data_IF_104295778066
#
_entry.id   IF_104295778066
#
_cell.length_a   1.000
_cell.length_b   1.000
_cell.length_c   1.000
_cell.angle_alpha   90.00
_cell.angle_beta   90.00
_cell.angle_gamma   90.00
#
_symmetry.space_group_name_H-M   'P 1'
#
loop_
_entity.id
_entity.type
_entity.pdbx_description
1 polymer ?
#
# COMPACT_ATOMS: atom_id res chain seq x y z
N UNK A 1 -22.21 -26.78 24.25
CA UNK A 1 -23.16 -25.48 25.15
C UNK A 1 -22.94 -25.07 26.13
N UNK A 2 -22.77 -23.63 25.88
CA UNK A 2 -23.35 -22.40 25.88
C UNK A 2 -22.83 -21.76 24.51
N UNK A 3 -23.13 -21.75 24.03
CA UNK A 3 -24.01 -20.19 23.02
C UNK A 3 -23.76 -18.76 23.31
N UNK A 4 -23.59 -18.31 21.55
CA UNK A 4 -24.00 -17.13 21.51
C UNK A 4 -23.68 -15.87 22.20
N UNK A 5 -22.37 -15.52 21.83
CA UNK A 5 -21.92 -13.92 22.09
C UNK A 5 -22.75 -13.67 20.14
N UNK A 6 -24.00 -12.93 20.66
CA UNK A 6 -24.61 -12.75 19.12
C UNK A 6 -23.40 -11.80 18.58
N UNK A 7 -23.32 -12.23 17.52
CA UNK A 7 -21.92 -11.74 16.24
C UNK A 7 -22.57 -10.87 15.67
N UNK A 8 -22.99 -9.91 15.55
CA UNK A 8 -23.95 -8.92 14.80
C UNK A 8 -23.71 -8.72 13.68
N UNK A 9 -24.19 -9.52 12.51
CA UNK A 9 -23.44 -9.82 11.09
C UNK A 9 -22.65 -8.65 10.36
N UNK A 10 -21.32 -8.69 10.51
CA UNK A 10 -20.82 -7.07 10.18
C UNK A 10 -21.26 -6.71 8.64
N UNK A 11 -21.34 -5.33 8.70
CA UNK A 11 -21.86 -4.90 7.10
C UNK A 11 -20.52 -5.11 6.50
N UNK A 12 -21.53 -5.68 5.09
CA UNK A 12 -19.93 -5.96 4.58
C UNK A 12 -19.36 -4.58 4.03
N UNK A 13 -19.53 -3.49 3.70
CA UNK A 13 -18.71 -2.12 3.84
C UNK A 13 -18.70 -1.41 5.25
N UNK A 14 -17.28 -0.83 5.44
CA UNK A 14 -17.06 0.38 6.48
C UNK A 14 -18.16 1.45 6.27
N UNK A 15 -19.07 1.77 7.48
CA UNK A 15 -19.54 3.02 7.53
C UNK A 15 -19.20 4.15 6.76
N UNK A 16 -18.27 4.45 6.77
CA UNK A 16 -17.12 5.64 5.87
C UNK A 16 -16.35 5.53 4.55
N UNK A 17 -16.69 4.03 3.93
CA UNK A 17 -15.64 3.60 3.25
C UNK A 17 -15.70 4.21 1.95
N UNK A 18 -16.78 4.76 1.43
CA UNK A 18 -16.94 5.59 0.23
C UNK A 18 -17.69 6.96 0.91
N UNK A 19 -17.37 7.57 1.95
CA UNK A 19 -18.04 9.28 2.12
C UNK A 19 -17.16 10.00 1.42
N UNK A 20 -17.53 11.19 0.73
CA UNK A 20 -16.68 11.77 0.13
C UNK A 20 -15.11 12.31 1.23
N UNK A 21 -14.20 12.32 0.81
CA UNK A 21 -13.16 12.31 1.60
C UNK A 21 -12.74 13.22 2.48
N UNK A 22 -13.71 14.41 2.06
CA UNK A 22 -13.13 15.66 2.65
C UNK A 22 -14.35 15.23 4.06
N UNK A 23 -15.34 15.22 3.90
CA UNK A 23 -15.96 14.93 4.98
C UNK A 23 -14.93 13.65 5.85
N UNK A 24 -14.71 12.91 6.00
CA UNK A 24 -13.49 12.04 6.81
C UNK A 24 -12.50 12.64 7.15
N UNK A 25 -11.76 13.29 6.35
CA UNK A 25 -10.29 13.78 6.52
C UNK A 25 -10.68 15.05 7.13
N UNK A 26 -11.71 15.70 7.04
CA UNK A 26 -11.62 17.30 7.91
C UNK A 26 -11.16 17.20 9.36
N UNK A 27 -11.68 16.75 10.33
CA UNK A 27 -11.35 16.37 11.48
C UNK A 27 -9.65 16.24 11.35
N UNK A 28 -9.25 15.32 10.60
CA UNK A 28 -7.72 15.05 10.46
C UNK A 28 -7.05 16.18 10.24
N UNK A 29 -7.61 16.91 9.20
CA UNK A 29 -6.51 18.38 8.84
C UNK A 29 -6.72 19.17 9.68
N UNK A 30 -7.91 19.52 9.91
CA UNK A 30 -7.67 19.85 11.69
C UNK A 30 -7.02 19.95 12.64
N UNK A 31 -7.01 18.70 12.98
CA UNK A 31 -6.11 17.98 13.84
C UNK A 31 -4.53 18.36 13.69
N UNK A 32 -4.15 18.17 12.56
CA UNK A 32 -3.05 18.51 11.75
C UNK A 32 -2.33 19.69 12.10
N UNK A 33 -3.28 20.74 11.75
CA UNK A 33 -3.18 22.85 12.04
C UNK A 33 -2.84 22.61 13.23
N UNK A 34 -4.04 21.78 14.47
CA UNK A 34 -3.65 21.85 16.27
C UNK A 34 -2.00 21.14 16.47
N UNK A 35 -1.80 20.42 15.91
CA UNK A 35 -0.27 19.74 16.31
C UNK A 35 0.39 20.77 15.34
N UNK A 36 0.67 21.07 14.13
CA UNK A 36 1.69 22.25 13.77
C UNK A 36 1.67 23.43 14.46
N UNK A 37 0.61 23.75 15.09
CA UNK A 37 0.77 24.77 16.04
C UNK A 37 1.29 24.81 17.26
N UNK A 38 1.13 23.87 17.74
CA UNK A 38 1.89 23.02 18.96
C UNK A 38 3.39 23.02 18.77
N UNK A 39 3.82 22.45 17.88
CA UNK A 39 5.03 22.26 17.39
C UNK A 39 5.73 23.16 16.46
N UNK A 40 4.76 24.57 16.30
CA UNK A 40 5.04 25.78 15.25
C UNK A 40 5.56 25.33 14.13
N UNK A 41 4.96 24.37 13.61
CA UNK A 41 5.89 24.12 11.96
C UNK A 41 4.52 22.99 11.34
N UNK A 42 3.92 23.34 10.68
CA UNK A 42 3.55 22.19 9.67
C UNK A 42 3.98 20.92 9.04
N UNK A 43 5.15 21.62 8.96
CA UNK A 43 5.79 20.09 8.00
C UNK A 43 6.68 19.60 9.32
N UNK A 44 6.82 19.12 10.31
CA UNK A 44 8.07 18.44 11.26
C UNK A 44 7.65 17.16 10.67
N UNK A 45 6.69 16.89 10.67
CA UNK A 45 6.53 15.71 10.44
C UNK A 45 6.91 14.57 9.64
N UNK A 46 7.65 15.57 8.21
CA UNK A 46 8.57 15.52 7.28
C UNK A 46 9.97 14.81 7.80
N UNK A 47 10.52 15.46 9.04
CA UNK A 47 11.60 15.18 9.57
C UNK A 47 11.86 13.89 10.07
N UNK A 48 10.63 13.07 10.19
CA UNK A 48 10.13 11.59 11.19
C UNK A 48 11.30 10.58 10.03
N UNK A 49 11.18 11.07 9.03
CA UNK A 49 12.07 9.81 8.03
C UNK A 49 12.72 10.74 7.05
N UNK A 50 13.74 11.36 7.95
CA UNK A 50 14.93 12.67 7.38
C UNK A 50 15.36 12.39 5.91
N UNK A 51 15.76 10.90 5.68
CA UNK A 51 16.69 10.44 4.23
C UNK A 51 15.53 10.34 3.47
N UNK A 52 13.96 10.29 3.53
CA UNK A 52 13.18 9.81 2.72
C UNK A 52 12.52 11.40 1.78
N UNK A 53 12.74 11.58 0.64
CA UNK A 53 11.44 12.83 0.14
C UNK A 53 10.60 13.37 0.79
N UNK A 54 10.89 14.57 2.03
CA UNK A 54 9.29 14.59 2.92
C UNK A 54 9.44 13.60 3.75
N UNK A 55 10.38 13.01 4.26
CA UNK A 55 9.80 11.93 5.35
C UNK A 55 9.09 10.67 4.46
N UNK A 56 8.27 11.10 3.19
CA UNK A 56 7.44 10.33 2.66
C UNK A 56 6.05 10.54 2.58
N UNK A 57 6.40 12.14 2.87
CA UNK A 57 4.76 12.63 2.69
C UNK A 57 3.75 12.87 1.39
N UNK A 58 4.46 13.02 0.37
CA UNK A 58 5.14 13.27 -0.95
C UNK A 58 5.62 13.62 -1.96
N UNK A 59 5.41 12.88 -3.32
CA UNK A 59 6.77 12.61 -4.14
C UNK A 59 7.83 11.71 -3.74
N UNK A 60 7.76 10.90 -2.78
CA UNK A 60 8.88 9.86 -2.39
C UNK A 60 9.10 8.84 -3.64
N UNK A 61 10.44 8.60 -4.04
CA UNK A 61 10.47 7.48 -4.97
C UNK A 61 10.66 6.19 -3.93
N UNK A 62 10.07 5.04 -4.80
CA UNK A 62 9.93 3.56 -4.04
C UNK A 62 11.18 3.36 -4.09
N UNK A 63 11.91 3.15 -5.64
CA UNK A 63 13.06 2.71 -5.45
C UNK A 63 14.48 3.22 -4.87
N UNK A 64 14.35 4.63 -4.41
CA UNK A 64 15.09 5.31 -3.35
C UNK A 64 15.13 4.98 -1.72
N UNK A 65 13.94 4.39 -1.18
CA UNK A 65 13.88 3.73 -0.04
C UNK A 65 13.86 2.34 0.09
N UNK A 66 13.82 1.78 -1.09
CA UNK A 66 14.30 0.40 -1.41
C UNK A 66 15.88 0.17 -1.49
N UNK A 67 15.91 1.16 -2.52
CA UNK A 67 18.18 0.91 -2.53
C UNK A 67 18.48 1.45 -1.45
N UNK A 68 18.13 2.47 0.31
CA UNK A 68 18.77 2.55 1.23
C UNK A 68 18.66 1.03 2.02
N UNK A 69 18.04 0.31 2.23
CA UNK A 69 17.71 -0.86 2.85
C UNK A 69 19.48 -1.55 2.38
N UNK A 70 20.08 -2.34 3.89
CA UNK A 70 21.39 -2.94 3.81
C UNK A 70 20.84 -4.26 3.59
N UNK A 71 21.98 -5.31 3.91
CA UNK A 71 22.11 -6.48 3.17
C UNK A 71 20.72 -7.46 4.00
N UNK A 72 20.34 -7.28 5.46
CA UNK A 72 19.63 -7.88 6.19
C UNK A 72 18.06 -7.05 5.82
N UNK A 73 17.72 -6.01 5.46
CA UNK A 73 16.36 -5.68 5.03
C UNK A 73 16.62 -6.17 3.51
N UNK A 74 17.36 -6.18 2.45
CA UNK A 74 17.01 -6.63 1.19
C UNK A 74 16.63 -7.88 0.86
N UNK A 75 17.20 -9.10 1.90
CA UNK A 75 16.86 -10.39 1.73
C UNK A 75 15.12 -10.58 2.09
N UNK A 76 14.33 -9.41 2.21
CA UNK A 76 13.14 -9.49 2.68
C UNK A 76 12.60 -8.38 1.26
N UNK A 77 13.37 -7.86 0.79
CA UNK A 77 12.38 -6.85 -0.09
C UNK A 77 12.82 -8.04 -2.12
N UNK A 78 11.41 -7.87 -2.09
CA UNK A 78 11.19 -8.34 -3.97
C UNK A 78 12.00 -7.75 -4.52
N UNK A 79 12.86 -8.56 -5.60
CA UNK A 79 13.89 -8.06 -6.05
C UNK A 79 13.19 -7.14 -7.45
N UNK A 80 14.16 -6.51 -7.37
CA UNK A 80 13.44 -4.95 -9.00
C UNK A 80 14.83 -4.82 -9.42
N UNK A 81 14.46 -4.39 -10.00
CA UNK A 81 14.89 -3.30 -11.15
C UNK A 81 14.59 -1.69 -11.60
N UNK A 82 15.24 -0.84 -12.16
CA UNK A 82 14.42 0.10 -12.48
C UNK A 82 14.56 1.07 -14.03
N UNK A 83 13.42 1.56 -14.39
CA UNK A 83 13.83 1.75 -16.17
C UNK A 83 12.97 3.55 -15.97
N UNK A 84 13.95 3.96 -16.70
CA UNK A 84 13.24 5.65 -17.01
C UNK A 84 12.63 5.48 -18.51
N UNK A 85 11.54 5.31 -18.90
CA UNK A 85 10.76 5.76 -20.38
C UNK A 85 11.65 6.43 -21.15
N UNK A 86 11.90 6.10 -22.47
CA UNK A 86 12.50 6.73 -23.49
C UNK A 86 12.59 6.14 -24.78
N UNK A 87 14.06 5.91 -25.40
CA UNK A 87 13.78 5.25 -26.70
C UNK A 87 14.16 3.56 -26.37
N UNK A 88 13.70 2.63 -26.95
CA UNK A 88 14.35 1.50 -27.07
C UNK A 88 13.89 0.63 -25.52
N UNK A 89 12.89 1.19 -25.16
CA UNK A 89 12.69 0.78 -23.63
C UNK A 89 12.00 -1.01 -23.30
N UNK A 90 11.86 -1.26 -24.40
CA UNK A 90 11.43 -2.56 -24.00
C UNK A 90 12.68 -3.75 -23.82
N UNK A 91 13.71 -3.09 -25.01
CA UNK A 91 15.07 -4.20 -25.08
C UNK A 91 15.79 -3.37 -23.88
N UNK A 92 15.76 -1.80 -23.44
CA UNK A 92 16.90 -1.86 -21.96
C UNK A 92 16.02 -2.56 -20.67
N UNK A 93 14.48 -2.85 -21.13
CA UNK A 93 13.39 -3.56 -19.62
C UNK A 93 14.41 -4.97 -19.66
N UNK A 94 14.15 -5.36 -20.94
CA UNK A 94 14.65 -6.97 -20.93
C UNK A 94 15.63 -7.16 -20.53
N UNK A 95 16.69 -6.29 -21.17
CA UNK A 95 18.16 -6.52 -20.34
C UNK A 95 18.74 -6.52 -19.06
N UNK A 96 17.26 -4.96 -18.52
CA UNK A 96 17.63 -4.80 -17.18
C UNK A 96 17.14 -6.25 -16.18
N UNK A 97 16.05 -6.89 -16.57
CA UNK A 97 15.53 -7.57 -15.40
C UNK A 97 16.34 -8.82 -15.81
N UNK A 98 17.04 -9.31 -17.07
CA UNK A 98 17.93 -10.21 -17.12
C UNK A 98 19.17 -9.76 -16.32
N UNK A 99 19.81 -8.94 -16.23
CA UNK A 99 20.90 -8.01 -15.39
C UNK A 99 20.75 -8.84 -13.65
N UNK A 100 19.69 -8.58 -13.58
CA UNK A 100 18.90 -8.93 -12.17
C UNK A 100 18.76 -10.71 -11.73
N UNK A 101 18.86 -10.52 -13.01
CA UNK A 101 17.86 -12.40 -12.41
C UNK A 101 16.84 -12.41 -12.15
N UNK A 102 15.72 -11.68 -13.11
CA UNK A 102 14.58 -11.54 -12.50
C UNK A 102 13.52 -12.31 -13.62
N UNK A 103 12.56 -12.69 -14.09
CA UNK A 103 12.00 -13.68 -15.16
C UNK A 103 10.58 -13.33 -15.18
N UNK A 104 10.04 -13.14 -16.23
CA UNK A 104 8.87 -13.22 -16.69
C UNK A 104 7.87 -14.35 -15.70
N UNK A 105 6.43 -13.55 -15.14
CA UNK A 105 5.62 -12.50 -15.43
C UNK A 105 6.51 -11.71 -14.03
N UNK A 106 6.96 -10.02 -14.38
CA UNK A 106 6.84 -9.00 -13.41
C UNK A 106 5.42 -8.12 -13.11
N UNK A 107 5.97 -7.11 -11.97
CA UNK A 107 4.87 -6.42 -11.92
C UNK A 107 5.96 -4.94 -12.11
N UNK A 108 5.54 -3.94 -12.77
CA UNK A 108 5.58 -2.70 -13.56
C UNK A 108 4.92 -1.75 -13.19
N UNK A 109 5.51 -0.78 -12.05
CA UNK A 109 4.95 0.03 -11.20
C UNK A 109 5.55 1.41 -11.56
N UNK A 110 4.54 2.61 -11.27
CA UNK A 110 6.15 3.90 -11.48
C UNK A 110 6.46 4.35 -9.99
N UNK A 111 7.44 4.93 -10.53
CA UNK A 111 8.39 4.85 -9.33
C UNK A 111 7.48 5.74 -8.04
N UNK A 112 7.15 6.68 -8.38
CA UNK A 112 6.10 7.77 -7.93
C UNK A 112 4.82 7.70 -8.05
N UNK A 113 4.29 7.12 -7.42
CA UNK A 113 3.11 6.85 -7.57
C UNK A 113 2.54 6.08 -5.68
N UNK A 114 0.19 6.57 -5.72
CA UNK A 114 -0.08 6.05 -4.96
C UNK A 114 -1.15 5.56 -5.10
N UNK A 115 -1.73 4.60 -4.30
CA UNK A 115 -3.22 3.98 -4.57
C UNK A 115 -3.24 2.74 -5.55
N UNK A 116 -1.88 2.42 -5.76
CA UNK A 116 -1.75 1.37 -7.03
C UNK A 116 -1.73 1.90 -8.23
N UNK A 117 -1.57 3.11 -8.61
CA UNK A 117 -1.76 4.36 -10.03
C UNK A 117 -1.33 3.61 -10.79
N UNK A 118 -1.51 3.24 -11.91
CA UNK A 118 -0.20 2.45 -12.81
C UNK A 118 0.73 1.33 -12.51
N UNK A 119 0.00 0.56 -11.74
CA UNK A 119 0.25 -0.86 -11.70
C UNK A 119 -0.27 -1.96 -12.59
N UNK A 120 0.79 -2.76 -13.08
CA UNK A 120 0.55 -3.42 -14.14
C UNK A 120 0.85 -4.82 -14.32
N UNK A 121 0.62 -6.08 -14.46
CA UNK A 121 1.29 -7.04 -14.39
C UNK A 121 1.67 -7.66 -15.87
N UNK A 122 2.69 -7.84 -15.99
CA UNK A 122 3.66 -8.11 -17.09
C UNK A 122 3.33 -9.77 -17.56
N UNK A 123 3.29 -10.22 -18.35
CA UNK A 123 3.41 -11.94 -18.34
C UNK A 123 4.24 -11.87 -19.60
N UNK A 124 4.04 -11.40 -20.39
CA UNK A 124 5.02 -11.93 -21.96
C UNK A 124 5.73 -10.75 -22.25
N UNK A 125 7.12 -10.37 -23.05
CA UNK A 125 7.48 -9.78 -23.66
C UNK A 125 6.65 -8.40 -24.35
N UNK A 126 5.61 -9.32 -24.95
CA UNK A 126 4.56 -7.92 -25.78
C UNK A 126 4.31 -7.26 -24.71
N UNK A 127 3.39 -7.75 -23.81
CA UNK A 127 2.86 -7.55 -22.96
C UNK A 127 3.85 -6.13 -22.20
N UNK A 128 4.91 -6.29 -21.99
CA UNK A 128 5.91 -5.45 -21.04
C UNK A 128 5.95 -4.34 -22.40
N UNK A 129 6.11 -4.18 -23.63
CA UNK A 129 6.28 -3.47 -24.20
C UNK A 129 4.73 -2.23 -24.69
N UNK A 130 3.52 -3.10 -24.58
CA UNK A 130 1.91 -2.70 -24.59
C UNK A 130 2.75 -1.65 -22.92
N UNK A 131 2.97 -2.32 -22.61
CA UNK A 131 3.00 -1.55 -20.87
C UNK A 131 3.76 -0.46 -20.56
N UNK A 132 4.73 -0.27 -21.34
CA UNK A 132 5.89 0.24 -21.56
C UNK A 132 5.52 1.84 -22.65
N UNK A 133 4.83 1.46 -23.66
CA UNK A 133 4.05 2.15 -24.54
C UNK A 133 3.05 3.24 -23.62
N UNK A 134 2.45 2.79 -22.78
CA UNK A 134 1.12 3.23 -22.14
C UNK A 134 1.76 4.45 -21.26
N UNK A 135 2.97 4.51 -20.91
CA UNK A 135 3.11 5.67 -20.14
C UNK A 135 4.06 6.54 -20.60
N UNK A 136 3.92 7.93 -20.33
CA UNK A 136 4.70 9.23 -20.55
C UNK A 136 6.11 8.45 -20.63
N UNK A 137 6.72 9.66 -21.61
CA UNK A 137 8.16 9.55 -21.67
C UNK A 137 8.82 10.32 -20.30
N UNK A 138 9.99 9.81 -19.91
CA UNK A 138 10.32 10.63 -18.93
C UNK A 138 9.73 9.93 -17.38
N UNK A 139 9.21 9.24 -17.27
CA UNK A 139 8.57 8.36 -16.15
C UNK A 139 9.53 7.56 -15.72
N UNK A 140 9.94 7.24 -14.14
CA UNK A 140 10.62 6.85 -13.90
C UNK A 140 9.76 4.90 -13.51
N UNK A 141 9.91 3.79 -13.54
CA UNK A 141 9.14 2.38 -13.65
C UNK A 141 10.04 1.98 -12.60
N UNK A 142 9.41 0.94 -11.39
CA UNK A 142 10.00 -0.33 -10.86
C UNK A 142 9.26 -1.10 -11.84
N UNK A 143 10.59 -2.50 -12.04
CA UNK A 143 10.54 -3.30 -12.00
C UNK A 143 10.95 -4.70 -10.94
N UNK A 144 9.43 -4.96 -10.71
CA UNK A 144 9.64 -6.23 -9.70
C UNK A 144 9.14 -7.36 -9.72
N UNK A 145 9.91 -8.59 -9.41
CA UNK A 145 9.50 -9.91 -9.40
C UNK A 145 7.86 -9.90 -8.97
N UNK A 146 7.13 -10.82 -9.44
CA UNK A 146 5.80 -11.11 -8.99
C UNK A 146 5.72 -12.40 -8.19
N UNK A 147 5.78 -11.78 -6.83
CA UNK A 147 5.57 -13.00 -5.78
C UNK A 147 4.18 -13.52 -5.83
N UNK A 148 4.07 -15.26 -5.61
CA UNK A 148 2.50 -15.74 -5.81
C UNK A 148 2.41 -16.00 -4.90
N UNK A 149 2.58 -15.67 -3.94
CA UNK A 149 2.07 -15.64 -2.49
C UNK A 149 0.23 -15.01 -2.57
N UNK A 150 -0.16 -15.95 -1.84
CA UNK A 150 -1.86 -15.40 -1.84
C UNK A 150 -2.39 -13.88 -1.35
N UNK A 151 -1.66 -13.62 -0.61
CA UNK A 151 -2.13 -13.00 0.53
C UNK A 151 -1.50 -11.76 0.80
N UNK A 152 -1.81 -10.49 0.91
CA UNK A 152 -1.04 -9.04 0.84
C UNK A 152 -1.47 -8.65 2.83
N UNK A 153 -0.61 -8.04 3.16
CA UNK A 153 -0.68 -7.43 4.40
C UNK A 153 0.23 -6.00 4.32
N UNK A 154 -0.46 -4.83 4.90
CA UNK A 154 0.14 -3.66 5.32
C UNK A 154 0.36 -3.56 6.90
N UNK A 155 1.51 -3.58 7.50
CA UNK A 155 2.13 -3.12 8.85
C UNK A 155 2.45 -1.42 8.62
N UNK A 156 2.02 -1.13 9.78
CA UNK A 156 2.23 0.07 9.99
C UNK A 156 3.33 0.16 11.28
N UNK A 157 4.76 0.56 11.00
CA UNK A 157 5.69 0.42 11.97
C UNK A 157 6.25 2.03 12.85
N UNK A 158 6.18 2.51 13.93
CA UNK A 158 6.85 3.20 14.56
C UNK A 158 7.88 3.05 15.85
N UNK A 159 8.86 3.54 15.55
CA UNK A 159 10.39 3.77 15.84
C UNK A 159 10.70 5.19 16.64
N UNK A 160 10.64 5.39 17.82
CA UNK A 160 10.98 6.65 18.31
C UNK A 160 12.13 7.07 18.35
N UNK A 161 13.11 8.13 18.22
CA UNK A 161 14.28 7.85 17.61
C UNK A 161 15.35 7.45 18.97
N UNK A 162 14.68 7.99 20.10
CA UNK A 162 15.20 7.25 21.67
C UNK A 162 14.93 6.08 22.19
N UNK A 163 14.03 5.54 21.27
CA UNK A 163 13.39 4.31 21.52
C UNK A 163 14.65 3.12 20.59
N UNK A 164 14.94 2.15 21.36
CA UNK A 164 16.04 0.76 20.96
C UNK A 164 15.31 -0.05 19.47
N UNK A 165 13.95 0.00 19.95
CA UNK A 165 12.93 -1.13 19.17
C UNK A 165 11.47 -0.55 18.92
N UNK A 166 11.11 -0.79 18.06
CA UNK A 166 10.00 -0.19 17.31
C UNK A 166 8.66 -1.38 17.40
N UNK A 167 7.74 -0.52 17.33
CA UNK A 167 7.07 -1.60 17.03
C UNK A 167 5.86 -1.88 15.80
N UNK A 168 4.89 -2.83 15.49
CA UNK A 168 4.10 -2.60 14.93
C UNK A 168 2.33 -1.53 15.34
N UNK A 169 1.97 -0.69 15.12
CA UNK A 169 0.94 -0.04 15.33
C UNK A 169 -0.40 -0.68 14.83
N UNK A 170 -0.31 -1.21 14.00
CA UNK A 170 -1.40 -1.40 12.90
C UNK A 170 -0.67 -2.87 12.06
N UNK A 171 -1.97 -3.81 11.87
CA UNK A 171 -1.81 -4.80 10.69
C UNK A 171 -3.19 -4.57 10.27
N UNK A 172 -2.69 -4.70 9.21
CA UNK A 172 -4.28 -4.78 7.85
C UNK A 172 -4.04 -5.79 6.52
N UNK A 173 -5.21 -6.73 6.76
CA UNK A 173 -4.78 -7.65 5.82
C UNK A 173 -5.88 -7.13 4.53
N UNK A 174 -5.21 -7.26 3.36
CA UNK A 174 -5.51 -7.07 2.09
C UNK A 174 -6.33 -8.23 1.42
N UNK A 175 -7.42 -8.18 1.55
CA UNK A 175 -8.46 -9.64 0.97
C UNK A 175 -8.54 -9.09 -0.50
N UNK A 176 -8.25 -9.83 -1.64
CA UNK A 176 -8.68 -9.55 -3.00
C UNK A 176 -10.16 -10.27 -3.13
N UNK A 177 -11.14 -9.46 -3.37
CA UNK A 177 -12.34 -10.08 -3.71
C UNK A 177 -12.83 -11.09 -4.89
N UNK A 178 -13.36 -12.08 -4.79
CA UNK A 178 -13.82 -13.20 -5.86
C UNK A 178 -15.17 -14.13 -5.98
N UNK A 179 -15.84 -14.30 -7.22
CA UNK A 179 -17.02 -15.07 -7.31
C UNK A 179 -16.34 -16.20 -7.50
N UNK A 180 -17.04 -17.44 -7.58
CA UNK A 180 -16.71 -18.72 -7.87
C UNK A 180 -17.85 -19.11 -8.66
N UNK A 181 -17.42 -19.59 -9.92
CA UNK A 181 -18.52 -20.24 -10.70
C UNK A 181 -19.32 -21.52 -10.10
N UNK A 182 -20.70 -21.00 -10.66
CA UNK A 182 -20.96 -22.38 -10.32
C UNK A 182 -21.89 -23.04 -11.96
N UNK A 183 -20.92 -22.87 -13.02
CA UNK A 183 -21.26 -23.56 -13.92
C UNK A 183 -22.84 -23.39 -14.67
N UNK A 184 -23.14 -22.40 -14.73
CA UNK A 184 -24.52 -21.85 -14.77
C UNK A 184 -24.48 -20.12 -15.20
N UNK A 185 -24.45 -20.01 -13.96
CA UNK A 185 -24.78 -18.04 -13.51
C UNK A 185 -23.65 -17.01 -14.66
N UNK A 186 -23.67 -16.15 -15.16
CA UNK A 186 -22.58 -15.68 -15.67
C UNK A 186 -21.46 -14.54 -14.26
N UNK A 187 -20.81 -13.86 -14.45
CA UNK A 187 -20.32 -13.30 -14.09
C UNK A 187 -20.61 -12.30 -13.03
N UNK A 188 -21.42 -11.38 -14.10
CA UNK A 188 -22.70 -10.83 -13.41
C UNK A 188 -23.22 -10.89 -12.89
N UNK A 189 -24.16 -12.35 -13.32
CA UNK A 189 -24.94 -12.58 -11.96
C UNK A 189 -24.47 -12.81 -10.73
N UNK A 190 -22.89 -13.65 -10.61
CA UNK A 190 -22.40 -14.13 -9.62
C UNK A 190 -22.08 -12.76 -8.90
N UNK A 191 -21.63 -11.74 -9.44
CA UNK A 191 -21.39 -10.12 -9.15
C UNK A 191 -22.94 -10.13 -7.98
N UNK A 192 -23.93 -10.27 -8.40
CA UNK A 192 -25.42 -9.36 -7.98
C UNK A 192 -25.84 -10.53 -6.94
N UNK A 193 -25.12 -11.76 -6.63
CA UNK A 193 -25.61 -12.36 -5.64
C UNK A 193 -24.33 -12.28 -4.40
N UNK A 194 -23.61 -11.54 -4.68
CA UNK A 194 -22.25 -11.62 -3.91
C UNK A 194 -22.94 -10.27 -2.80
N UNK A 195 -22.69 -10.71 -1.69
CA UNK A 195 -23.10 -9.93 -0.66
C UNK A 195 -22.75 -8.51 -0.55
N UNK A 196 -21.10 -8.22 -1.14
CA UNK A 196 -20.20 -6.97 -1.05
C UNK A 196 -20.39 -6.07 -2.52
N UNK A 197 -20.18 -7.28 -3.58
CA UNK A 197 -20.10 -6.81 -4.99
C UNK A 197 -21.21 -6.55 -5.15
N UNK A 198 -22.17 -6.73 -5.37
CA UNK A 198 -23.51 -6.17 -5.07
C UNK A 198 -24.37 -4.97 -4.65
N UNK A 199 -23.05 -4.39 -4.04
CA UNK A 199 -23.25 -2.68 -3.13
C UNK A 199 -22.08 -2.12 -4.32
N UNK A 200 -21.56 -2.43 -5.00
CA UNK A 200 -20.18 -2.19 -5.40
C UNK A 200 -20.55 -2.30 -7.04
N UNK A 201 -21.33 -2.16 -7.96
CA UNK A 201 -21.42 -3.01 -9.09
C UNK A 201 -20.36 -2.54 -9.95
N UNK A 202 -20.66 -0.97 -10.25
CA UNK A 202 -19.99 -0.04 -10.87
C UNK A 202 -18.49 0.01 -10.80
N UNK A 203 -18.17 -0.57 -9.46
CA UNK A 203 -16.30 -0.36 -9.61
C UNK A 203 -15.30 -1.80 -10.14
N UNK A 204 -16.37 -3.32 -10.14
CA UNK A 204 -16.51 -4.37 -10.63
C UNK A 204 -16.64 -4.51 -12.37
N UNK A 205 -17.98 -4.03 -12.83
CA UNK A 205 -18.05 -3.96 -14.48
C UNK A 205 -17.51 -3.32 -14.63
N UNK A 206 -17.10 -1.71 -14.68
CA UNK A 206 -15.99 -1.14 -15.55
C UNK A 206 -14.63 -2.29 -15.83
N UNK A 207 -14.17 -2.83 -14.79
CA UNK A 207 -13.19 -3.88 -14.68
C UNK A 207 -12.82 -5.26 -15.77
N UNK A 208 -14.25 -5.75 -15.22
CA UNK A 208 -14.53 -7.34 -15.99
C UNK A 208 -15.17 -7.17 -17.42
N UNK A 209 -15.57 -5.91 -17.93
CA UNK A 209 -16.30 -5.68 -19.12
C UNK A 209 -16.37 -6.85 -20.12
N UNK A 210 -15.25 -7.18 -20.69
CA UNK A 210 -15.33 -8.16 -20.92
C UNK A 210 -15.18 -9.79 -21.08
N UNK A 211 -15.15 -10.16 -19.48
CA UNK A 211 -15.83 -11.53 -19.01
C UNK A 211 -17.20 -11.54 -18.32
N UNK A 212 -18.02 -10.27 -18.33
CA UNK A 212 -19.45 -10.16 -17.87
C UNK A 212 -20.42 -11.20 -18.03
N UNK A 213 -20.37 -11.17 -19.29
CA UNK A 213 -21.32 -12.29 -19.96
C UNK A 213 -20.45 -14.16 -19.89
N UNK A 214 -19.36 -14.16 -19.57
CA UNK A 214 -19.03 -15.19 -19.37
C UNK A 214 -19.52 -16.04 -17.97
N UNK A 215 -19.58 -17.76 -18.43
CA UNK A 215 -19.98 -18.74 -17.48
C UNK A 215 -18.71 -18.84 -17.37
N UNK A 216 -18.65 -19.25 -15.76
CA UNK A 216 -17.51 -19.41 -15.37
C UNK A 216 -17.29 -21.05 -14.73
N UNK A 217 -16.83 -22.05 -14.95
CA UNK A 217 -17.19 -22.98 -14.43
C UNK A 217 -17.13 -23.66 -13.43
N UNK A 218 -17.96 -24.85 -12.98
CA UNK A 218 -17.99 -24.64 -11.19
C UNK A 218 -16.72 -25.00 -11.06
N UNK A 219 -16.72 -24.31 -9.54
CA UNK A 219 -15.55 -24.19 -8.78
C UNK A 219 -14.09 -23.26 -8.88
N UNK A 220 -14.43 -22.24 -10.67
CA UNK A 220 -13.61 -21.66 -11.01
C UNK A 220 -13.62 -20.02 -10.21
N UNK A 221 -12.03 -20.53 -9.36
CA UNK A 221 -12.31 -18.60 -8.59
C UNK A 221 -11.78 -17.41 -9.85
N UNK A 222 -13.01 -16.73 -9.84
CA UNK A 222 -12.29 -15.14 -10.55
C UNK A 222 -12.29 -14.36 -9.71
N UNK A 223 -10.68 -13.38 -9.24
CA UNK A 223 -10.54 -12.70 -8.49
C UNK A 223 -10.73 -11.41 -9.26
N UNK A 224 -11.44 -10.15 -8.40
CA UNK A 224 -12.26 -9.26 -9.00
C UNK A 224 -10.90 -8.22 -9.43
N UNK A 225 -9.91 -8.09 -8.65
CA UNK A 225 -8.77 -7.14 -8.70
C UNK A 225 -7.57 -7.61 -8.82
N UNK A 226 -6.84 -7.17 -9.35
CA UNK A 226 -5.12 -7.34 -9.25
C UNK A 226 -4.96 -6.46 -7.74
N UNK A 227 -5.42 -5.82 -7.38
CA UNK A 227 -4.22 -4.40 -6.85
C UNK A 227 -5.28 -4.17 -5.11
N UNK A 228 -4.09 -4.13 -4.44
CA UNK A 228 -5.14 -4.75 -2.54
C UNK A 228 -5.42 -3.07 -2.27
N UNK A 229 -6.31 -2.01 -2.90
CA UNK A 229 -6.42 -0.96 -2.29
C UNK A 229 -8.19 -1.13 -2.15
N UNK A 230 -8.58 -0.51 -0.87
CA UNK A 230 -10.07 -0.59 -0.68
C UNK A 230 -11.15 0.14 -1.30
N UNK A 231 -10.49 2.12 -2.42
CA UNK A 231 -11.18 2.35 -2.93
C UNK A 231 -11.43 1.95 -4.35
N UNK A 232 -10.72 0.73 -4.22
CA UNK A 232 -10.62 -0.12 -5.62
C UNK A 232 -11.45 -1.67 -5.07
N UNK A 233 -12.12 -1.71 -4.06
CA UNK A 233 -12.47 -2.82 -4.07
C UNK A 233 -12.46 -4.03 -3.08
N UNK A 234 -10.88 -3.62 -3.28
CA UNK A 234 -9.96 -4.35 -2.15
C UNK A 234 -10.81 -4.79 -0.42
N UNK A 235 -10.91 -5.74 0.19
CA UNK A 235 -11.33 -5.68 1.47
C UNK A 235 -10.31 -5.91 2.81
N UNK A 236 -10.27 -4.51 3.57
CA UNK A 236 -9.70 -4.33 3.98
C UNK A 236 -9.77 -5.14 5.82
N UNK A 237 -9.22 -6.01 6.17
CA UNK A 237 -9.39 -6.27 7.45
C UNK A 237 -8.47 -6.46 8.85
N UNK A 238 -8.88 -5.79 9.56
CA UNK A 238 -7.92 -5.44 10.73
C UNK A 238 -7.40 -6.84 11.79
N UNK A 239 -6.03 -6.97 11.47
CA UNK A 239 -5.57 -7.89 12.12
C UNK A 239 -4.68 -7.85 13.05
N UNK A 240 -4.65 -6.71 13.77
CA UNK A 240 -4.17 -5.84 15.08
C UNK A 240 -3.97 -7.57 15.72
N UNK A 241 -5.02 -8.10 16.37
CA UNK A 241 -4.85 -9.30 17.22
C UNK A 241 -3.75 -10.56 16.53
N UNK A 242 -3.17 -10.40 15.20
CA UNK A 242 -2.09 -10.70 14.82
C UNK A 242 -0.69 -10.28 14.76
N UNK A 243 -0.47 -9.37 15.33
CA UNK A 243 0.39 -8.67 15.91
C UNK A 243 1.52 -9.11 17.14
N UNK A 244 2.48 -10.28 16.75
CA UNK A 244 3.01 -10.92 17.84
C UNK A 244 4.44 -10.06 17.92
N UNK A 245 5.33 -10.78 19.08
CA UNK A 245 6.29 -10.06 19.80
C UNK A 245 7.36 -10.52 18.16
N UNK A 246 7.18 -11.76 17.92
CA UNK A 246 7.92 -12.22 17.00
C UNK A 246 7.93 -11.61 15.65
N UNK A 247 6.55 -11.21 15.33
CA UNK A 247 6.66 -10.45 14.01
C UNK A 247 7.22 -9.14 13.71
N UNK A 248 6.62 -8.69 15.09
CA UNK A 248 7.64 -7.32 15.88
C UNK A 248 9.09 -7.12 15.52
N UNK A 249 9.64 -7.98 16.51
CA UNK A 249 11.30 -8.45 15.99
C UNK A 249 11.44 -8.51 14.57
N UNK A 250 11.16 -9.11 14.37
CA UNK A 250 11.23 -9.39 12.96
C UNK A 250 11.41 -8.36 11.87
N UNK A 251 10.21 -7.70 11.99
CA UNK A 251 9.67 -6.07 11.14
C UNK A 251 10.53 -5.24 11.79
N UNK A 252 10.99 -4.87 12.99
CA UNK A 252 11.89 -4.16 13.72
C UNK A 252 13.37 -4.01 12.95
N UNK A 253 14.01 -5.52 13.28
CA UNK A 253 15.03 -5.37 12.68
C UNK A 253 15.41 -4.99 11.15
N UNK A 254 14.08 -5.55 10.12
CA UNK A 254 14.70 -5.88 8.88
C UNK A 254 14.45 -3.30 8.48
N UNK A 255 13.57 -2.72 9.50
CA UNK A 255 13.07 -1.35 9.46
C UNK A 255 14.50 -0.85 10.13
N UNK A 256 15.37 -1.25 11.00
CA UNK A 256 16.77 -0.70 12.01
C UNK A 256 17.75 -0.98 10.63
N UNK A 257 17.82 -1.70 9.82
CA UNK A 257 18.89 -1.89 8.65
C UNK A 257 18.58 -0.74 7.53
N UNK A 258 17.23 -0.15 7.61
CA UNK A 258 17.07 0.95 6.73
C UNK A 258 17.44 2.41 7.80
N UNK A 259 18.31 3.18 7.20
CA UNK A 259 18.80 4.05 8.00
C UNK A 259 17.76 5.58 8.09
N UNK A 260 18.38 5.52 9.45
CA UNK A 260 16.65 6.71 9.81
C UNK A 260 15.36 6.38 9.59
N UNK A 261 15.13 5.13 9.56
CA UNK A 261 13.97 4.76 9.19
C UNK A 261 12.51 4.43 10.49
N UNK A 262 11.75 5.49 10.97
CA UNK A 262 10.80 5.53 12.12
C UNK A 262 9.45 5.31 12.16
N UNK A 263 9.01 6.10 10.91
CA UNK A 263 7.72 5.77 10.83
C UNK A 263 6.86 5.75 9.45
N UNK A 264 5.84 4.49 9.06
CA UNK A 264 5.36 4.43 7.81
C UNK A 264 4.82 3.37 8.12
N UNK A 265 4.00 2.68 6.84
CA UNK A 265 3.67 1.31 6.20
C UNK A 265 4.48 0.34 5.07
N UNK A 266 4.82 -0.57 5.81
CA UNK A 266 5.04 -1.80 5.24
C UNK A 266 4.18 -2.42 4.54
N UNK A 267 4.30 -2.59 3.51
CA UNK A 267 3.55 -3.80 2.29
C UNK A 267 4.05 -4.80 2.13
N UNK A 268 3.71 -5.83 2.36
CA UNK A 268 4.09 -7.32 1.91
C UNK A 268 3.08 -8.27 1.25
N UNK A 269 3.96 -9.18 1.02
CA UNK A 269 3.10 -10.55 0.34
C UNK A 269 3.34 -11.18 1.47
N UNK A 270 2.66 -12.35 1.92
CA UNK A 270 2.96 -13.80 2.48
C UNK A 270 2.11 -14.77 2.16
N UNK A 271 2.90 -15.96 2.59
CA UNK A 271 2.16 -17.55 2.59
C UNK A 271 1.18 -17.84 3.33
N UNK A 272 1.25 -17.80 4.54
CA UNK A 272 0.33 -17.60 5.80
C UNK A 272 0.23 -16.74 6.62
N UNK A 273 -0.79 -16.59 7.70
CA UNK A 273 -1.42 -16.14 8.48
C UNK A 273 -0.17 -16.11 9.69
N UNK A 274 -0.21 -17.50 9.55
CA UNK A 274 0.45 -18.36 11.05
C UNK A 274 1.95 -17.99 10.75
N UNK A 275 2.63 -18.18 9.51
CA UNK A 275 4.14 -17.64 8.95
C UNK A 275 4.64 -16.15 9.37
N UNK A 276 3.35 -15.39 8.78
CA UNK A 276 3.51 -14.01 9.16
C UNK A 276 3.27 -13.38 10.52
N UNK A 277 2.45 -14.10 11.23
CA UNK A 277 2.69 -14.40 12.46
C UNK A 277 4.16 -14.66 13.38
N UNK A 278 4.87 -15.82 12.71
CA UNK A 278 6.25 -16.15 13.42
C UNK A 278 6.82 -14.60 12.68
N UNK A 279 6.82 -13.97 12.03
CA UNK A 279 7.72 -13.30 11.19
C UNK A 279 8.96 -14.16 9.96
N UNK A 280 7.72 -14.74 9.30
CA UNK A 280 8.51 -15.65 8.31
C UNK A 280 7.27 -15.58 7.06
N UNK A 281 8.30 -16.35 5.91
CA UNK A 281 7.39 -16.46 5.08
C UNK A 281 6.71 -15.08 4.24
N UNK A 282 7.24 -13.93 4.35
CA UNK A 282 6.52 -13.14 3.78
C UNK A 282 7.84 -12.06 3.26
N UNK A 283 7.55 -10.86 2.14
CA UNK A 283 8.62 -10.13 1.35
C UNK A 283 7.77 -9.15 1.02
N UNK A 284 8.82 -7.84 0.66
CA UNK A 284 8.43 -6.34 1.26
C UNK A 284 7.81 -6.48 -0.40
N UNK A 285 6.97 -5.83 -0.97
CA UNK A 285 6.60 -5.00 -2.12
C UNK A 285 6.73 -3.47 -2.05
N UNK A 286 6.55 -2.78 -0.73
CA UNK A 286 6.56 -1.33 -1.00
C UNK A 286 7.11 -0.88 0.59
N UNK A 287 7.60 0.23 0.56
CA UNK A 287 7.97 0.95 1.95
C UNK A 287 7.54 2.46 1.81
N UNK A 288 6.02 2.76 2.75
CA UNK A 288 5.88 4.38 2.62
C UNK A 288 6.28 4.87 3.68
N UNK A 289 6.28 6.19 3.82
CA UNK A 289 6.54 7.23 4.65
C UNK A 289 5.35 8.00 5.44
N UNK A 290 5.59 8.77 5.66
CA UNK A 290 4.82 9.92 6.86
C UNK A 290 3.16 10.03 5.99
N UNK A 291 3.57 10.04 4.37
CA UNK A 291 1.69 9.80 4.35
C UNK A 291 1.35 8.61 4.28
N UNK A 292 1.48 7.43 4.18
CA UNK A 292 1.18 6.69 4.47
C UNK A 292 0.11 6.58 5.70
N UNK A 293 -0.97 5.55 5.76
CA UNK A 293 -2.31 5.69 6.37
C UNK A 293 -2.32 4.57 6.81
N UNK A 294 -2.87 4.32 8.37
CA UNK A 294 -2.79 3.13 8.88
C UNK A 294 -4.49 2.66 8.40
N UNK A 295 -4.45 1.34 7.36
CA UNK A 295 -5.24 1.05 7.14
C UNK A 295 -6.36 -0.12 7.16
N UNK A 296 -5.99 -0.24 8.33
CA UNK A 296 -6.88 -1.26 9.32
C UNK A 296 -8.22 -0.63 10.04
N UNK A 297 -8.15 0.99 9.91
CA UNK A 297 -9.42 1.33 9.89
C UNK A 297 -10.48 1.77 8.80
N UNK A 298 -10.22 0.94 7.82
CA UNK A 298 -11.58 0.56 6.61
C UNK A 298 -11.99 -0.59 6.68
N UNK A 299 -11.38 -1.62 8.01
CA UNK A 299 -11.96 -2.68 8.46
C UNK A 299 -13.91 -2.34 8.39
N UNK A 300 -14.54 -2.85 8.56
CA UNK A 300 -16.39 -2.48 8.12
C UNK A 300 -16.59 -3.18 9.48
N UNK A 301 -15.89 -3.70 10.92
CA UNK A 301 -16.36 -3.44 12.22
C UNK A 301 -15.53 -2.28 12.83
N UNK A 302 -14.97 -1.89 12.07
CA UNK A 302 -14.19 -0.22 12.41
C UNK A 302 -15.34 0.61 12.69
N UNK A 303 -15.56 1.46 13.74
CA UNK A 303 -16.36 2.27 14.20
C UNK A 303 -15.52 4.03 13.91
N UNK A 304 -16.12 4.57 13.56
CA UNK A 304 -15.80 6.21 13.15
C UNK A 304 -14.62 6.39 14.65
N UNK A 305 -15.17 6.40 15.65
CA UNK A 305 -14.03 6.33 17.15
C UNK A 305 -12.67 5.91 16.84
N UNK A 306 -12.91 4.86 16.16
CA UNK A 306 -12.04 3.90 16.46
C UNK A 306 -11.09 4.55 14.77
N UNK A 307 -11.58 4.70 14.11
CA UNK A 307 -10.76 5.33 12.81
C UNK A 307 -10.20 7.07 13.41
N UNK A 308 -10.78 7.72 13.62
CA UNK A 308 -10.63 8.65 14.27
C UNK A 308 -9.15 8.58 15.16
N UNK A 309 -9.80 8.00 16.65
CA UNK A 309 -8.63 7.44 17.32
C UNK A 309 -6.94 7.23 16.72
N UNK A 310 -7.44 6.17 16.00
CA UNK A 310 -5.68 5.46 14.93
C UNK A 310 -5.30 6.56 14.38
N UNK A 311 -6.31 7.51 13.66
CA UNK A 311 -5.37 8.63 12.98
C UNK A 311 -4.88 9.53 13.61
N UNK A 312 -5.47 10.45 14.75
CA UNK A 312 -4.71 11.62 15.72
C UNK A 312 -3.53 10.71 16.05
N UNK A 313 -3.81 9.16 16.48
CA UNK A 313 -2.74 8.78 17.23
C UNK A 313 -1.22 9.20 16.20
N UNK A 314 -1.38 8.35 15.35
CA UNK A 314 -0.46 7.92 14.20
C UNK A 314 -0.25 9.53 13.74
N UNK A 315 -0.70 10.57 13.47
CA UNK A 315 -0.25 11.70 13.25
C UNK A 315 0.63 12.40 14.18
N UNK A 316 -0.15 12.05 15.43
CA UNK A 316 0.36 12.51 16.32
C UNK A 316 1.88 12.18 16.89
N UNK A 317 2.30 10.62 16.26
CA UNK A 317 3.32 10.02 16.56
C UNK A 317 4.41 10.40 15.69
N UNK A 318 3.92 10.72 14.52
CA UNK A 318 4.85 11.21 12.98
C UNK A 318 5.06 12.88 13.45
N UNK A 319 4.60 13.96 14.20
CA UNK A 319 4.82 14.74 15.06
C UNK A 319 6.03 15.30 15.83
N UNK A 320 5.77 14.34 16.81
CA UNK A 320 6.52 13.68 18.11
C UNK A 320 7.98 13.21 17.43
N UNK A 321 7.98 11.89 16.66
CA UNK A 321 9.20 11.73 15.80
C UNK A 321 10.11 12.90 14.92
N UNK A 322 9.08 13.31 14.45
CA UNK A 322 9.94 14.66 13.57
C UNK A 322 10.34 15.70 14.42
N UNK A 323 9.71 16.20 15.17
CA UNK A 323 10.32 17.08 16.71
C UNK A 323 11.52 16.88 17.27
N UNK A 324 11.67 15.19 17.18
CA UNK A 324 12.54 15.09 17.99
C UNK A 324 13.75 15.03 17.19
N UNK A 325 13.60 14.52 15.75
CA UNK A 325 14.70 14.62 14.78
C UNK A 325 14.83 15.68 14.40
N UNK A 326 14.38 17.02 14.52
CA UNK A 326 14.87 18.32 14.20
C UNK A 326 15.55 18.54 15.19
N UNK A 327 15.23 18.23 16.71
CA UNK A 327 16.10 18.56 17.81
C UNK A 327 17.69 17.93 17.90
N UNK A 328 17.54 16.59 16.75
CA UNK A 328 18.83 16.16 17.04
C UNK A 328 19.85 16.63 15.87
N UNK A 329 19.50 17.97 14.98
CA UNK A 329 19.98 18.52 13.57
C UNK A 329 19.08 18.63 12.10
N UNK A 330 18.39 17.88 12.20
CA UNK A 330 17.45 17.85 11.49
C UNK A 330 16.52 18.73 10.38
N UNK A 331 15.84 18.61 9.56
CA UNK A 331 15.55 19.76 9.17
C UNK A 331 14.28 19.39 8.50
N UNK A 332 13.15 20.03 8.93
CA UNK A 332 11.90 19.51 7.95
C UNK A 332 11.76 20.03 6.59
N UNK A 333 10.88 19.69 6.11
CA UNK A 333 10.92 19.87 4.62
C UNK A 333 10.52 21.48 4.64
N UNK A 334 11.02 22.52 3.50
CA UNK A 334 10.48 23.50 2.97
C UNK A 334 9.08 23.49 2.44
N UNK A 335 7.68 24.41 3.07
CA UNK A 335 6.73 24.28 2.83
C UNK A 335 6.26 24.40 1.72
N UNK A 336 6.82 25.28 0.39
CA UNK A 336 6.92 25.44 -0.91
C UNK A 336 7.32 24.44 -1.79
N UNK A 337 8.55 24.03 -1.02
CA UNK A 337 9.18 22.81 -1.88
C UNK A 337 8.27 21.42 -1.70
N UNK A 338 7.32 21.20 -0.60
CA UNK A 338 6.57 20.38 -0.32
C UNK A 338 5.36 20.47 -1.50
N UNK A 339 4.53 21.60 -1.37
CA UNK A 339 3.72 21.87 -2.22
C UNK A 339 3.67 21.52 -3.58
N UNK A 340 4.79 22.03 -4.13
CA UNK A 340 5.57 21.82 -5.78
C UNK A 340 5.65 20.13 -5.71
N UNK A 341 6.07 19.31 -4.84
CA UNK A 341 6.32 18.03 -4.97
C UNK A 341 4.97 17.15 -5.02
N UNK A 342 4.14 17.92 -4.33
CA UNK A 342 3.03 17.11 -4.34
C UNK A 342 1.90 17.96 -5.57
N UNK A 343 2.11 18.91 -6.31
CA UNK A 343 1.66 19.11 -7.45
C UNK A 343 2.27 18.47 -8.76
N UNK A 344 3.70 18.32 -8.34
CA UNK A 344 4.33 17.20 -9.97
C UNK A 344 4.04 15.67 -9.67
N UNK A 345 3.54 15.13 -8.27
CA UNK A 345 2.90 13.82 -7.69
C UNK A 345 1.63 13.84 -8.37
N UNK A 346 0.57 15.07 -8.25
CA UNK A 346 -0.53 14.62 -8.94
C UNK A 346 -0.33 15.07 -10.12
N UNK A 347 0.29 15.47 -11.09
CA UNK A 347 0.52 15.45 -12.67
C UNK A 347 0.66 14.14 -13.45
N UNK A 348 1.44 13.66 -12.11
CA UNK A 348 2.37 12.11 -12.56
C UNK A 348 1.28 11.37 -12.32
N UNK A 349 0.13 11.46 -11.15
CA UNK A 349 -0.88 10.27 -11.33
C UNK A 349 -2.05 10.58 -12.29
N UNK A 350 -2.13 11.83 -12.90
CA UNK A 350 -3.32 11.83 -13.36
C UNK A 350 -2.39 11.47 -15.19
N UNK A 351 -1.54 11.55 -15.42
CA UNK A 351 -0.94 11.03 -16.91
C UNK A 351 -0.38 9.56 -16.68
N UNK A 352 -0.77 8.35 -15.77
CA UNK A 352 -0.50 7.05 -15.69
C UNK A 352 -1.19 6.42 -16.49
N UNK A 353 -0.99 5.31 -17.22
CA UNK A 353 -2.39 4.15 -17.55
C UNK A 353 -3.33 3.89 -16.65
N UNK A 354 -4.53 3.44 -16.38
CA UNK A 354 -5.03 2.99 -15.87
C UNK A 354 -4.86 1.77 -15.27
N UNK A 355 -4.52 0.86 -14.18
CA UNK A 355 -4.00 -0.58 -13.36
C UNK A 355 -4.64 -1.42 -14.17
N UNK A 356 -3.93 -2.46 -13.82
CA UNK A 356 -5.08 -3.54 -14.16
C UNK A 356 -5.98 -4.03 -13.21
#
# INVERSE_FOLDING_TARGET
MTENASAKAANPLSLFEFWPGWIFYTPVVLYWFLLGLKYRSLTVPTAANPRIVTGGLCGESKSSILDMAGTYATDWIAPYTTLTTGKDDTARALAAIKARGLELPVVVKPDIGCNGTGVRLVRTPADLEKTLAAFPRGIDLVIQRLIVWPHEAGLFYIRHPDSPQGHISSLTYKDIPAVIGNGRDTVLDLLRQDNRAARLPELYEKRLKDRLHTVLPEGERLELLFTGNHCKGAIFRNGGEDITPELTARIDAIMQDIPDFHFGRIDVKFRSREALRAGQDFEIIEINGVGSEATHIWDSRTTLREAYAAQFHHYGESFRIGASKVAQGWRPTNLWYGIRLWRRQKRLLASYPPND
#
